data_IF_172990126907
#
_entry.id   IF_172990126907
#
_cell.length_a   1.000
_cell.length_b   1.000
_cell.length_c   1.000
_cell.angle_alpha   90.00
_cell.angle_beta   90.00
_cell.angle_gamma   90.00
#
_symmetry.space_group_name_H-M   'P 1'
#
loop_
_entity.id
_entity.type
_entity.pdbx_description
1 polymer ?
#
# COMPACT_ATOMS: atom_id res chain seq x y z
N UNK A 1 -15.76 -2.13 -14.99
CA UNK A 1 -15.56 -2.55 -16.07
C UNK A 1 -15.20 -1.95 -17.61
N UNK A 2 -16.38 -1.32 -17.91
CA UNK A 2 -16.29 -0.52 -19.24
C UNK A 2 -15.32 0.49 -19.25
N UNK A 3 -14.34 1.28 -18.11
CA UNK A 3 -13.78 2.40 -18.54
C UNK A 3 -12.30 2.04 -18.30
N UNK A 4 -11.73 0.73 -17.21
CA UNK A 4 -10.75 0.13 -17.48
C UNK A 4 -10.47 -0.43 -18.62
N UNK A 5 -11.14 -0.90 -19.37
CA UNK A 5 -11.40 -2.12 -20.80
C UNK A 5 -10.87 -1.02 -21.85
N UNK A 6 -11.38 0.34 -21.60
CA UNK A 6 -10.72 0.97 -22.50
C UNK A 6 -9.83 1.81 -22.19
N UNK A 7 -9.59 2.24 -21.35
CA UNK A 7 -8.09 2.60 -20.91
C UNK A 7 -7.14 1.37 -21.59
N UNK A 8 -7.41 -0.09 -21.50
CA UNK A 8 -6.19 -0.95 -21.81
C UNK A 8 -6.50 -0.69 -23.34
N UNK A 9 -7.76 -0.97 -24.45
CA UNK A 9 -7.72 -1.29 -25.48
C UNK A 9 -7.18 0.26 -26.03
N UNK A 10 -7.23 1.25 -25.75
CA UNK A 10 -7.15 2.54 -26.30
C UNK A 10 -5.73 2.83 -25.82
N UNK A 11 -4.87 2.19 -25.20
CA UNK A 11 -3.44 2.22 -25.06
C UNK A 11 -3.49 3.63 -24.05
N UNK A 12 -4.12 3.74 -22.92
CA UNK A 12 -3.47 5.11 -22.79
C UNK A 12 -2.73 5.42 -21.42
N UNK A 13 -2.23 4.30 -20.78
CA UNK A 13 -1.67 4.18 -19.97
C UNK A 13 -0.45 2.93 -19.63
N UNK A 14 0.50 2.78 -19.10
CA UNK A 14 1.09 1.49 -19.10
C UNK A 14 0.91 0.48 -18.10
N UNK A 15 0.21 0.96 -16.70
CA UNK A 15 -0.07 1.18 -15.28
C UNK A 15 -1.08 1.64 -14.55
N UNK A 16 -1.64 1.00 -14.02
CA UNK A 16 -2.88 1.75 -12.91
C UNK A 16 -2.14 2.00 -11.55
N UNK A 17 -2.71 2.97 -10.46
CA UNK A 17 -2.85 2.91 -9.41
C UNK A 17 -4.27 3.28 -8.76
N UNK A 18 -4.69 2.20 -8.06
CA UNK A 18 -6.14 2.91 -7.38
C UNK A 18 -5.75 2.78 -5.90
N UNK A 19 -5.82 3.82 -4.94
CA UNK A 19 -6.06 4.52 -3.61
C UNK A 19 -6.58 3.61 -2.79
N UNK A 20 -6.28 2.37 -2.22
CA UNK A 20 -7.19 1.62 -1.57
C UNK A 20 -6.94 2.60 0.03
N UNK A 21 -5.74 2.77 0.26
CA UNK A 21 -5.46 3.75 1.47
C UNK A 21 -5.01 2.82 2.49
N UNK A 22 -6.30 1.86 3.43
CA UNK A 22 -6.06 1.22 4.47
C UNK A 22 -6.54 -0.54 4.08
N UNK A 23 -5.32 -1.19 4.31
CA UNK A 23 -6.04 -2.69 4.47
C UNK A 23 -7.48 -2.80 5.37
N UNK A 24 -8.43 -4.35 5.20
CA UNK A 24 -8.98 -4.69 6.28
C UNK A 24 -10.86 -3.76 5.61
N UNK A 25 -11.77 -4.15 5.41
CA UNK A 25 -13.18 -3.12 5.10
C UNK A 25 -13.26 -2.63 6.50
N UNK A 26 -13.26 -2.95 7.83
CA UNK A 26 -13.87 -2.50 9.25
C UNK A 26 -13.15 -1.00 8.88
N UNK A 27 -11.86 -1.38 8.68
CA UNK A 27 -10.93 0.16 8.62
C UNK A 27 -11.06 1.15 7.81
N UNK A 28 -11.60 0.98 6.15
CA UNK A 28 -12.01 1.28 5.16
C UNK A 28 -13.08 1.95 5.22
N UNK A 29 -14.38 1.55 5.77
CA UNK A 29 -15.50 1.92 6.11
C UNK A 29 -15.21 3.27 7.19
N UNK A 30 -14.42 3.69 8.12
CA UNK A 30 -13.94 4.43 9.06
C UNK A 30 -13.07 5.52 8.76
N UNK A 31 -11.96 5.27 7.46
CA UNK A 31 -11.36 6.08 7.03
C UNK A 31 -11.71 6.55 6.01
N UNK A 32 -12.07 5.73 4.93
CA UNK A 32 -12.95 6.21 3.98
C UNK A 32 -14.21 6.08 3.85
N UNK A 33 -15.15 6.60 4.52
CA UNK A 33 -16.67 6.23 4.33
C UNK A 33 -16.96 7.08 3.11
N UNK A 34 -16.67 8.09 2.32
CA UNK A 34 -17.39 8.07 0.98
C UNK A 34 -16.56 7.13 -0.25
N UNK A 35 -15.44 6.41 -0.41
CA UNK A 35 -15.05 5.16 -1.16
C UNK A 35 -15.78 4.62 -1.12
N UNK A 36 -15.89 3.73 0.68
CA UNK A 36 -17.20 2.46 1.26
C UNK A 36 -18.59 3.18 1.09
N UNK A 37 -19.05 4.07 1.01
CA UNK A 37 -20.55 4.43 0.21
C UNK A 37 -20.78 4.24 -1.23
N UNK A 38 -19.90 5.15 -2.05
CA UNK A 38 -19.83 5.09 -3.23
C UNK A 38 -19.31 3.73 -4.45
N UNK A 39 -18.18 3.29 -3.91
CA UNK A 39 -17.61 2.21 -4.42
C UNK A 39 -17.59 0.47 -3.55
N UNK A 40 -17.75 0.49 -2.71
CA UNK A 40 -17.22 -0.42 -1.59
C UNK A 40 -15.84 -1.18 -1.35
N UNK A 41 -15.08 -1.69 -0.55
CA UNK A 41 -13.89 -1.88 -0.21
C UNK A 41 -13.97 -3.07 -0.83
N UNK A 42 -14.89 -4.46 -1.15
CA UNK A 42 -14.90 -5.72 -2.43
C UNK A 42 -14.73 -4.86 -3.45
N UNK A 43 -15.51 -4.12 -4.17
CA UNK A 43 -15.73 -3.99 -5.57
C UNK A 43 -13.99 -3.20 -5.92
N UNK A 44 -13.76 -2.46 -4.82
CA UNK A 44 -12.44 -1.97 -4.62
C UNK A 44 -11.25 -2.84 -5.05
N UNK A 45 -11.60 -4.53 -4.88
CA UNK A 45 -10.47 -5.27 -4.26
C UNK A 45 -10.50 -5.54 -5.76
N UNK A 46 -12.09 -5.81 -6.13
CA UNK A 46 -12.81 -6.69 -7.65
C UNK A 46 -11.99 -5.54 -8.63
N UNK A 47 -11.91 -4.53 -8.71
CA UNK A 47 -11.32 -3.59 -9.73
C UNK A 47 -9.43 -3.51 -9.73
N UNK A 48 -9.02 -3.94 -8.99
CA UNK A 48 -7.50 -4.07 -8.88
C UNK A 48 -7.10 -5.47 -9.20
N UNK A 49 -8.07 -6.53 -9.02
CA UNK A 49 -8.17 -7.97 -10.04
C UNK A 49 -8.35 -7.57 -11.16
N UNK A 50 -9.39 -6.88 -11.72
CA UNK A 50 -9.52 -7.05 -13.12
C UNK A 50 -8.49 -6.03 -13.57
N UNK A 51 -7.95 -5.33 -13.20
CA UNK A 51 -6.57 -4.44 -13.14
C UNK A 51 -5.53 -5.21 -13.71
N UNK A 52 -4.99 -6.27 -12.72
CA UNK A 52 -4.11 -7.27 -13.44
C UNK A 52 -4.37 -7.89 -14.10
N UNK A 53 -5.88 -8.48 -14.61
CA UNK A 53 -6.09 -9.33 -15.78
C UNK A 53 -5.59 -8.71 -17.33
N UNK A 54 -5.79 -7.03 -16.84
CA UNK A 54 -5.51 -6.27 -17.93
C UNK A 54 -3.65 -6.23 -18.11
N UNK A 55 -3.77 -5.42 -17.41
CA UNK A 55 -1.69 -4.77 -17.13
C UNK A 55 -1.16 -5.85 -17.09
N UNK A 56 -1.24 -7.11 -16.66
CA UNK A 56 -0.22 -8.19 -15.77
C UNK A 56 0.37 -7.44 -14.58
N UNK A 57 0.68 -8.94 -13.66
CA UNK A 57 1.48 -8.20 -12.47
C UNK A 57 2.67 -7.58 -12.73
N UNK A 58 2.67 -6.61 -10.95
CA UNK A 58 3.32 -5.52 -11.29
C UNK A 58 3.37 -4.42 -12.40
N UNK A 59 2.00 -4.37 -12.79
CA UNK A 59 1.77 -3.07 -13.65
C UNK A 59 -0.04 -2.57 -12.75
N UNK A 60 -0.21 -3.33 -11.48
CA UNK A 60 -1.17 -2.93 -10.98
C UNK A 60 -0.76 -2.39 -9.16
N UNK A 61 -0.92 -0.87 -8.76
CA UNK A 61 -0.74 -0.93 -7.63
C UNK A 61 -1.54 0.08 -7.11
N UNK A 62 -1.84 0.10 -5.67
CA UNK A 62 -2.75 0.69 -4.81
C UNK A 62 -1.76 1.58 -3.34
N UNK A 63 -2.17 3.19 -3.87
CA UNK A 63 -1.79 3.66 -2.88
C UNK A 63 -2.04 3.41 -1.41
N UNK A 64 -1.26 3.14 -0.24
CA UNK A 64 -1.31 3.18 1.24
C UNK A 64 -0.64 4.43 1.97
N UNK A 65 -1.88 4.13 3.40
CA UNK A 65 -1.48 5.02 3.96
C UNK A 65 -0.79 4.60 5.51
N UNK A 66 0.72 4.53 5.35
CA UNK A 66 1.14 3.92 6.27
C UNK A 66 0.83 4.41 7.80
N UNK A 67 0.23 3.68 8.64
CA UNK A 67 0.08 3.94 10.08
C UNK A 67 -0.98 4.92 10.32
N UNK A 68 -2.14 5.14 9.39
CA UNK A 68 -3.08 5.50 9.43
C UNK A 68 -4.32 4.77 10.54
N UNK A 69 -3.85 3.78 10.58
CA UNK A 69 -4.00 2.74 12.12
C UNK A 69 -3.80 2.80 12.96
N UNK A 70 -2.92 4.18 13.88
CA UNK A 70 -2.22 4.18 14.69
C UNK A 70 -2.79 5.27 15.41
N UNK A 71 -4.42 5.92 14.75
CA UNK A 71 -5.03 7.04 15.27
C UNK A 71 -6.14 6.20 16.43
N UNK A 72 -5.99 7.36 17.45
CA UNK A 72 -6.55 6.63 18.89
C UNK A 72 -7.72 6.43 18.54
N UNK A 73 -8.58 6.73 17.57
CA UNK A 73 -10.14 6.30 17.46
C UNK A 73 -10.00 4.77 17.54
N UNK A 74 -8.75 4.09 16.62
CA UNK A 74 -8.58 2.68 16.24
C UNK A 74 -8.36 1.39 17.61
N UNK A 75 -7.57 2.54 18.59
CA UNK A 75 -7.22 1.61 19.73
C UNK A 75 -6.26 0.32 19.67
N UNK A 76 -5.60 0.70 18.56
CA UNK A 76 -4.39 -0.26 18.53
C UNK A 76 -3.41 -0.15 18.76
N UNK A 77 -2.36 -1.05 19.41
CA UNK A 77 -1.31 -1.15 19.19
C UNK A 77 -0.44 -1.13 17.94
N UNK A 78 1.27 -0.43 17.88
CA UNK A 78 1.26 -0.54 16.87
C UNK A 78 1.68 -2.09 16.22
N UNK A 79 2.31 -2.74 16.94
CA UNK A 79 2.50 -4.30 16.41
C UNK A 79 1.27 -4.49 15.95
N UNK A 80 0.15 -4.22 16.49
CA UNK A 80 -1.53 -4.94 15.54
C UNK A 80 -1.96 -4.14 14.02
N UNK A 81 -1.56 -2.77 14.19
CA UNK A 81 -1.54 -2.14 13.37
C UNK A 81 -0.52 -2.28 12.29
N UNK A 82 0.69 -2.80 12.48
CA UNK A 82 1.85 -3.01 11.66
C UNK A 82 1.31 -4.58 10.75
N UNK A 83 0.79 -5.84 11.72
CA UNK A 83 0.62 -6.95 11.56
C UNK A 83 -0.40 -7.08 10.50
N UNK A 84 -1.66 -5.74 10.74
CA UNK A 84 -2.66 -5.71 9.97
C UNK A 84 -2.24 -5.22 8.73
N UNK A 85 -1.10 -4.00 8.20
CA UNK A 85 -1.04 -3.80 7.43
C UNK A 85 -0.32 -4.38 5.87
N UNK A 86 0.77 -5.44 7.29
CA UNK A 86 1.51 -6.92 6.37
C UNK A 86 0.73 -7.68 5.95
N UNK A 87 -0.76 -8.11 6.68
CA UNK A 87 -1.52 -8.94 6.06
C UNK A 87 -1.85 -8.60 4.64
N UNK A 88 -2.37 -7.33 4.74
CA UNK A 88 -2.88 -6.39 3.97
C UNK A 88 -1.69 -6.44 2.45
N UNK A 89 -0.59 -6.18 2.62
CA UNK A 89 0.38 -5.90 1.54
C UNK A 89 0.26 -7.99 1.20
N UNK A 90 0.27 -8.91 1.62
CA UNK A 90 0.25 -10.12 1.55
C UNK A 90 -0.50 -10.68 0.31
N UNK A 91 -1.38 -10.44 0.93
CA UNK A 91 -2.86 -10.80 0.06
C UNK A 91 -2.76 -9.62 -1.04
N UNK A 92 -2.49 -8.34 -1.15
CA UNK A 92 -2.72 -7.68 -2.59
C UNK A 92 -1.10 -8.28 -3.41
N UNK A 93 0.04 -8.49 -2.68
CA UNK A 93 1.03 -8.63 -3.41
C UNK A 93 0.68 -10.58 -4.21
N UNK A 94 -0.04 -11.38 -3.17
CA UNK A 94 -0.52 -12.76 -3.66
C UNK A 94 -1.48 -12.75 -5.07
N UNK A 95 -2.13 -11.59 -5.48
CA UNK A 95 -2.98 -10.94 -6.79
C UNK A 95 -1.86 -10.26 -7.75
N UNK A 96 -1.09 -10.12 -7.46
CA UNK A 96 0.01 -9.34 -8.56
C UNK A 96 -0.42 -7.97 -8.12
N UNK A 97 -0.46 -7.60 -7.16
CA UNK A 97 -1.12 -5.69 -7.14
C UNK A 97 0.35 -5.80 -6.12
N UNK A 98 0.57 -4.46 -6.36
CA UNK A 98 1.77 -3.95 -5.53
C UNK A 98 1.32 -2.40 -4.97
N UNK A 99 1.41 -2.76 -3.30
CA UNK A 99 0.78 -1.89 -2.23
C UNK A 99 2.25 -0.65 -2.63
N UNK A 100 1.77 0.41 -2.18
CA UNK A 100 2.63 1.29 -2.17
C UNK A 100 2.36 2.16 -0.72
N UNK A 101 3.35 2.83 -0.03
CA UNK A 101 2.98 2.73 1.41
C UNK A 101 3.52 3.86 1.77
N UNK A 102 3.25 5.05 1.75
CA UNK A 102 3.25 6.39 2.17
C UNK A 102 3.24 6.58 3.40
N UNK A 103 3.94 7.17 4.35
CA UNK A 103 3.98 7.47 5.39
C UNK A 103 2.76 8.21 6.21
N UNK A 104 2.07 8.09 7.06
CA UNK A 104 1.39 8.91 7.56
C UNK A 104 1.95 10.38 8.39
N UNK A 105 1.41 11.20 7.82
CA UNK A 105 1.62 12.39 8.61
C UNK A 105 0.93 12.99 9.84
N UNK A 106 0.92 12.69 10.93
CA UNK A 106 0.14 13.13 11.80
C UNK A 106 -0.44 14.44 11.83
N UNK A 107 -1.77 15.59 11.99
CA UNK A 107 -1.66 16.20 12.19
C UNK A 107 -1.54 17.09 13.84
N UNK A 108 -1.61 16.08 14.40
CA UNK A 108 -2.12 16.84 15.99
C UNK A 108 -0.86 16.02 16.89
N UNK A 109 0.51 15.96 16.27
CA UNK A 109 1.78 15.66 17.21
C UNK A 109 1.84 16.19 18.52
N UNK A 110 1.63 17.62 18.82
CA UNK A 110 1.46 17.78 19.94
C UNK A 110 1.23 16.82 20.98
N UNK A 111 -0.19 16.48 21.10
CA UNK A 111 -0.49 15.83 22.19
C UNK A 111 -0.23 13.99 22.55
N UNK A 112 0.36 13.90 21.85
CA UNK A 112 0.93 12.61 21.68
C UNK A 112 2.75 11.93 21.58
N UNK A 113 3.41 12.71 22.90
CA UNK A 113 4.63 11.91 22.64
C UNK A 113 5.40 10.85 21.79
N UNK A 114 5.03 10.05 22.26
CA UNK A 114 5.35 8.59 22.00
C UNK A 114 4.88 8.40 20.51
N UNK A 115 4.02 9.22 19.54
CA UNK A 115 3.59 9.13 18.03
C UNK A 115 4.96 8.22 17.44
N UNK A 116 5.78 9.35 17.43
CA UNK A 116 6.69 9.01 16.44
C UNK A 116 7.60 8.06 16.22
N UNK A 117 7.45 7.35 17.51
CA UNK A 117 8.26 6.31 17.83
C UNK A 117 7.38 5.12 17.40
N UNK A 118 5.98 4.77 18.09
CA UNK A 118 5.41 4.05 17.47
C UNK A 118 5.43 3.69 16.21
N UNK A 119 5.38 5.21 15.50
CA UNK A 119 5.04 5.37 14.01
C UNK A 119 5.97 4.55 13.28
N UNK A 120 7.61 5.25 13.85
CA UNK A 120 8.45 4.63 13.33
C UNK A 120 8.80 3.12 13.35
N UNK A 121 9.01 2.17 14.34
CA UNK A 121 8.38 0.90 14.69
C UNK A 121 7.71 0.31 13.80
N UNK A 122 6.54 0.93 13.80
CA UNK A 122 5.41 0.33 12.37
C UNK A 122 6.17 0.37 11.60
N UNK A 123 6.78 1.22 10.96
CA UNK A 123 6.69 1.75 9.38
C UNK A 123 7.65 0.88 8.88
N UNK A 124 9.24 0.83 9.72
CA UNK A 124 10.25 -0.43 10.02
C UNK A 124 9.82 -2.05 9.55
N UNK A 125 8.92 -2.14 10.58
CA UNK A 125 8.25 -3.31 10.79
C UNK A 125 7.94 -3.76 9.23
N UNK A 126 7.03 -2.91 9.08
CA UNK A 126 6.06 -3.14 7.39
C UNK A 126 7.11 -2.95 6.42
N UNK A 127 8.19 -2.15 6.08
CA UNK A 127 8.93 -1.95 5.34
C UNK A 127 9.82 -3.16 5.36
N UNK A 128 10.08 -3.63 6.12
CA UNK A 128 10.92 -5.05 6.33
C UNK A 128 10.31 -6.54 5.57
N UNK A 129 9.26 -6.35 5.91
CA UNK A 129 8.11 -7.36 6.22
C UNK A 129 7.82 -7.41 4.58
N UNK A 130 6.91 -6.53 3.66
CA UNK A 130 6.85 -5.78 2.69
C UNK A 130 7.67 -6.55 1.18
N UNK A 131 9.09 -5.88 1.51
CA UNK A 131 10.16 -6.51 0.97
C UNK A 131 10.49 -7.58 0.12
N UNK A 132 10.15 -8.65 1.99
CA UNK A 132 10.47 -10.35 1.95
C UNK A 132 9.48 -10.55 0.83
N UNK A 133 7.97 -9.90 1.44
CA UNK A 133 7.16 -10.29 0.41
C UNK A 133 6.90 -10.10 -1.12
N UNK A 134 7.36 -8.93 -1.65
CA UNK A 134 7.45 -8.92 -2.98
C UNK A 134 8.97 -9.47 -3.74
N UNK A 135 9.76 -9.77 -2.69
CA UNK A 135 10.98 -11.06 -3.45
C UNK A 135 9.81 -12.28 -3.45
N UNK A 136 9.05 -12.79 -2.73
CA UNK A 136 8.75 -14.09 -2.45
C UNK A 136 7.72 -14.16 -3.74
N UNK A 137 6.95 -12.95 -4.07
CA UNK A 137 6.11 -12.68 -5.28
C UNK A 137 6.58 -12.48 -6.27
N UNK A 138 7.76 -12.17 -6.18
CA UNK A 138 8.45 -11.65 -7.58
C UNK A 138 8.08 -10.50 -8.09
N UNK A 139 7.73 -9.40 -7.02
CA UNK A 139 7.16 -8.33 -7.70
C UNK A 139 8.22 -7.21 -7.48
N UNK A 140 8.35 -6.41 -8.32
CA UNK A 140 9.41 -5.01 -8.37
C UNK A 140 8.49 -4.17 -8.95
N UNK A 141 8.72 -2.26 -8.29
CA UNK A 141 8.19 -1.50 -8.52
C UNK A 141 8.68 -1.23 -9.99
N UNK A 142 8.16 -0.51 -11.25
CA UNK A 142 8.23 -0.66 -12.45
C UNK A 142 9.10 0.81 -12.86
N UNK A 143 10.12 1.42 -12.82
CA UNK A 143 10.38 2.49 -13.59
C UNK A 143 10.01 3.64 -14.16
N UNK A 144 9.16 2.74 -14.73
CA UNK A 144 8.05 4.03 -15.53
C UNK A 144 6.76 4.43 -14.64
N UNK A 145 7.05 3.24 -13.34
CA UNK A 145 5.59 4.38 -12.52
C UNK A 145 6.33 4.69 -11.29
N UNK A 146 7.54 4.79 -10.89
CA UNK A 146 8.26 5.17 -9.79
C UNK A 146 9.54 4.86 -10.31
N UNK A 147 10.64 5.99 -10.32
CA UNK A 147 11.87 6.28 -10.71
C UNK A 147 12.19 6.17 -8.80
N UNK A 148 13.57 5.70 -9.18
CA UNK A 148 14.86 5.50 -8.04
C UNK A 148 15.31 6.88 -7.21
N UNK A 149 15.14 7.65 -6.46
CA UNK A 149 15.85 8.61 -5.70
C UNK A 149 14.26 9.37 -6.11
N UNK A 150 13.38 9.16 -7.01
CA UNK A 150 12.32 10.13 -7.12
C UNK A 150 11.17 10.34 -5.82
N UNK A 151 11.23 8.62 -5.55
CA UNK A 151 10.37 8.69 -3.71
C UNK A 151 10.64 9.33 -3.15
N UNK A 152 9.62 9.89 -2.05
CA UNK A 152 10.27 10.81 -1.06
C UNK A 152 9.21 10.45 0.13
N UNK A 153 8.26 9.60 0.11
CA UNK A 153 7.28 8.77 1.13
C UNK A 153 7.83 7.23 1.73
N UNK A 154 7.91 6.78 0.48
CA UNK A 154 8.51 5.50 -0.04
C UNK A 154 9.36 5.30 -0.05
N UNK A 155 9.71 3.48 0.55
CA UNK A 155 10.82 3.01 0.03
C UNK A 155 11.38 1.53 -0.55
N UNK A 156 10.10 1.53 -1.27
CA UNK A 156 10.16 0.81 -1.93
C UNK A 156 11.04 0.42 -3.00
N UNK A 157 11.06 1.54 -4.21
CA UNK A 157 12.35 1.02 -5.19
C UNK A 157 14.00 1.24 -4.49
N UNK A 158 14.01 1.92 -3.25
CA UNK A 158 15.57 1.86 -3.10
C UNK A 158 15.66 0.69 -1.85
N UNK A 159 14.76 -0.23 -1.77
CA UNK A 159 14.78 -1.31 -0.60
C UNK A 159 14.72 -2.07 -1.88
N UNK A 160 14.64 -2.38 -2.81
CA UNK A 160 14.85 -3.09 -3.71
C UNK A 160 16.26 -3.23 -5.00
N UNK A 161 16.60 -2.02 -4.34
CA UNK A 161 18.49 -2.38 -5.02
C UNK A 161 19.40 -2.05 -3.93
N UNK A 162 18.68 -2.42 -2.71
CA UNK A 162 19.85 -2.96 -1.38
C UNK A 162 19.87 -4.16 -1.63
N UNK A 163 21.23 -4.43 -1.34
CA UNK A 163 22.35 -5.56 -1.89
C UNK A 163 21.55 -6.72 -1.14
N UNK A 164 21.03 -7.65 -1.25
CA UNK A 164 20.27 -8.86 -0.37
C UNK A 164 21.18 -9.17 0.88
N UNK A 165 20.97 -8.37 2.03
CA UNK A 165 21.75 -8.72 3.38
C UNK A 165 20.76 -7.56 4.66
N UNK A 166 20.53 -8.53 5.52
CA UNK A 166 19.52 -7.57 6.65
C UNK A 166 20.34 -6.25 7.33
N UNK A 167 19.30 -5.72 8.07
CA UNK A 167 20.37 -4.52 8.87
C UNK A 167 21.26 -5.39 9.77
N UNK A 168 22.46 -4.98 9.66
CA UNK A 168 23.73 -5.21 10.54
C UNK A 168 22.67 -5.25 12.34
#
# INVERSE_FOLDING_TARGET
PAQLQRLFDEQLVDAVCFNLEVWSEPLFSKVCPGKQKFVGYHRWIESLERAVELWGEGRVYSAMVAGVELEPVFGMSWQEAADLAIQGAEDLCARGIIPIYSLYWPIGGRDHPDYFDRLLAYFEKLNLAYLALRRRYALQIWEGFMCHRCAYMQLECDLDRSPAGGVE
#
